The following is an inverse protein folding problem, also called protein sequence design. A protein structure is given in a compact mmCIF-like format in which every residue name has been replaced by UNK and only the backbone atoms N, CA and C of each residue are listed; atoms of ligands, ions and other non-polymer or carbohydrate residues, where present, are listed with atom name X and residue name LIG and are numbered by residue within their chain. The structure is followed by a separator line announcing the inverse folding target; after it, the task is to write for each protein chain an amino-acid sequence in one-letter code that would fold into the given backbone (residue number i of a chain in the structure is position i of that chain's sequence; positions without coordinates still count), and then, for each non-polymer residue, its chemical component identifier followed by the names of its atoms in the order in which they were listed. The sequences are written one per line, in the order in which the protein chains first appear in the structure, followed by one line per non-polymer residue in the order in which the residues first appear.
data_IF_407172976809
#
_entry.id   IF_407172976809
#
_cell.length_a   1.000
_cell.length_b   1.000
_cell.length_c   1.000
_cell.angle_alpha   90.00
_cell.angle_beta   90.00
_cell.angle_gamma   90.00
#
_symmetry.space_group_name_H-M   'P 1'
#
loop_
_entity.id
_entity.type
_entity.pdbx_description
1 polymer ?
#
# COMPACT_ATOMS: atom_id res chain seq x y z
N UNK A 1 0.88 -40.96 13.01
CA UNK A 1 1.40 -40.49 14.14
C UNK A 1 1.12 -39.84 15.24
N UNK A 2 0.30 -39.82 16.21
CA UNK A 2 -0.27 -38.93 16.51
C UNK A 2 0.36 -37.61 16.64
N UNK A 3 0.53 -36.09 16.22
CA UNK A 3 1.14 -35.07 16.56
C UNK A 3 1.38 -35.05 17.89
N UNK A 4 1.63 -35.12 18.69
CA UNK A 4 1.81 -34.26 20.32
C UNK A 4 2.57 -32.95 20.22
N UNK A 5 1.35 -32.18 20.50
CA UNK A 5 1.52 -30.44 20.47
C UNK A 5 1.90 -30.64 21.76
N UNK A 6 2.95 -29.75 21.59
CA UNK A 6 4.47 -29.44 23.28
C UNK A 6 3.66 -28.49 23.64
N UNK A 7 3.20 -28.13 24.87
CA UNK A 7 2.93 -26.30 25.50
C UNK A 7 4.17 -25.51 24.96
N UNK A 8 3.99 -24.92 24.15
CA UNK A 8 4.57 -23.89 23.41
C UNK A 8 4.56 -22.68 24.78
N UNK A 9 5.67 -22.83 25.73
CA UNK A 9 5.92 -21.85 27.07
C UNK A 9 6.15 -20.67 26.12
N UNK A 10 5.22 -19.09 26.88
CA UNK A 10 5.61 -18.03 26.61
C UNK A 10 5.68 -17.57 25.40
N UNK A 11 5.05 -17.61 24.22
CA UNK A 11 4.95 -17.06 23.23
C UNK A 11 4.94 -15.25 23.28
N UNK A 12 5.78 -15.43 22.48
CA UNK A 12 6.54 -13.96 22.28
C UNK A 12 5.59 -12.95 21.58
N UNK A 13 5.37 -11.75 22.24
CA UNK A 13 4.28 -10.67 21.73
C UNK A 13 4.34 -10.70 20.28
N UNK A 14 5.33 -10.65 19.81
CA UNK A 14 5.53 -10.51 18.39
C UNK A 14 5.18 -12.05 17.64
N UNK A 15 4.85 -13.00 17.80
CA UNK A 15 4.62 -14.10 17.86
C UNK A 15 3.34 -14.33 17.64
N UNK A 16 2.47 -13.92 18.81
CA UNK A 16 1.12 -13.72 18.70
C UNK A 16 0.67 -13.09 17.86
N UNK A 17 1.21 -11.22 18.01
CA UNK A 17 1.01 -10.75 16.86
C UNK A 17 0.82 -11.45 15.33
N UNK A 18 1.68 -11.95 14.99
CA UNK A 18 2.26 -12.82 13.67
C UNK A 18 0.81 -13.91 13.20
N UNK A 19 0.74 -14.51 14.53
CA UNK A 19 -0.71 -15.39 14.08
C UNK A 19 -2.01 -14.44 14.20
N UNK A 20 -1.94 -13.67 14.57
CA UNK A 20 -2.99 -12.90 14.77
C UNK A 20 -3.36 -11.98 13.16
N UNK A 21 -2.51 -11.45 12.81
CA UNK A 21 -2.07 -11.29 11.28
C UNK A 21 -2.53 -12.42 10.33
N UNK A 22 -1.36 -13.22 10.48
CA UNK A 22 -1.93 -14.80 9.56
C UNK A 22 -3.08 -14.80 9.57
N UNK A 23 -4.24 -14.52 10.88
CA UNK A 23 -5.33 -15.59 10.98
C UNK A 23 -6.38 -14.67 10.42
N UNK A 24 -6.35 -13.51 10.44
CA UNK A 24 -6.52 -12.33 10.04
C UNK A 24 -6.84 -12.18 8.31
N UNK A 25 -5.29 -12.76 7.41
CA UNK A 25 -5.43 -12.63 6.71
C UNK A 25 -5.95 -13.68 6.06
N UNK A 26 -5.96 -15.19 6.66
CA UNK A 26 -6.95 -15.84 6.00
C UNK A 26 -8.41 -15.90 6.15
N UNK A 27 -8.86 -14.86 7.36
CA UNK A 27 -10.22 -15.14 7.59
C UNK A 27 -10.85 -13.78 6.59
N UNK A 28 -10.03 -13.01 6.58
CA UNK A 28 -10.46 -11.53 5.83
C UNK A 28 -9.57 -10.94 4.94
N UNK A 29 -9.00 -11.99 3.81
CA UNK A 29 -7.64 -11.29 2.83
C UNK A 29 -7.56 -9.88 2.25
N UNK A 30 -8.90 -9.71 2.07
CA UNK A 30 -9.18 -8.37 1.41
C UNK A 30 -8.98 -7.17 2.63
N UNK A 31 -9.84 -7.25 3.58
CA UNK A 31 -9.25 -6.33 4.18
C UNK A 31 -7.94 -6.00 4.90
N UNK A 32 -7.30 -7.07 5.39
CA UNK A 32 -6.29 -7.11 5.96
C UNK A 32 -4.72 -6.60 5.10
N UNK A 33 -5.01 -7.25 4.06
CA UNK A 33 -4.22 -6.74 2.72
C UNK A 33 -4.28 -4.90 2.31
N UNK A 34 -5.46 -4.65 2.26
CA UNK A 34 -6.01 -3.36 1.74
C UNK A 34 -5.44 -2.58 2.85
N UNK A 35 -5.84 -2.69 4.38
CA UNK A 35 -5.43 -2.02 5.70
C UNK A 35 -3.88 -1.69 5.80
N UNK A 36 -3.20 -2.88 5.25
CA UNK A 36 -1.70 -3.19 5.21
C UNK A 36 -1.44 -2.51 3.85
N UNK A 37 -1.65 -1.99 2.71
CA UNK A 37 -1.21 -1.24 1.57
C UNK A 37 -1.59 0.02 1.78
N UNK A 38 -2.73 0.14 2.67
CA UNK A 38 -2.72 2.02 3.18
C UNK A 38 -1.66 2.42 3.86
N UNK A 39 -1.59 1.81 4.79
CA UNK A 39 -0.64 1.63 5.63
C UNK A 39 0.92 2.02 5.09
N UNK A 40 1.33 0.98 4.58
CA UNK A 40 2.65 1.24 4.46
C UNK A 40 2.85 2.42 3.21
N UNK A 41 1.97 2.39 1.98
CA UNK A 41 1.85 3.72 1.12
C UNK A 41 2.07 5.02 1.89
N UNK A 42 1.21 5.08 2.93
CA UNK A 42 1.29 6.44 3.62
C UNK A 42 2.96 6.23 4.22
N UNK A 43 3.24 5.73 4.79
CA UNK A 43 4.78 5.41 5.90
C UNK A 43 6.03 5.86 4.56
N UNK A 44 5.74 5.31 3.01
CA UNK A 44 6.57 4.94 1.98
C UNK A 44 6.80 6.49 1.89
N UNK A 45 5.19 6.96 1.62
CA UNK A 45 5.65 9.04 1.02
C UNK A 45 6.09 9.56 2.19
N UNK A 46 5.41 9.32 3.48
CA UNK A 46 5.99 10.15 4.89
C UNK A 46 7.38 9.82 4.94
N UNK A 47 7.76 8.98 4.82
CA UNK A 47 9.24 8.23 4.90
C UNK A 47 10.06 8.59 3.62
N UNK A 48 9.59 9.23 2.23
CA UNK A 48 10.34 9.84 1.40
C UNK A 48 10.38 11.70 1.25
N UNK A 49 9.60 12.01 2.36
CA UNK A 49 8.82 13.21 2.43
C UNK A 49 10.23 13.52 3.63
N UNK A 50 10.61 12.60 4.48
CA UNK A 50 11.45 13.04 5.75
C UNK A 50 12.72 12.99 5.55
N UNK A 51 13.28 12.11 4.24
CA UNK A 51 14.48 12.07 3.54
C UNK A 51 14.94 13.10 2.94
N UNK A 52 13.80 13.66 1.63
CA UNK A 52 14.00 15.11 1.16
C UNK A 52 14.02 16.27 2.12
N UNK A 53 12.93 16.38 3.40
CA UNK A 53 13.50 17.24 4.10
C UNK A 53 14.82 17.33 4.83
N UNK A 54 15.22 16.20 4.98
CA UNK A 54 16.84 15.98 5.56
C UNK A 54 17.88 16.13 4.49
N UNK A 55 17.63 15.99 3.04
CA UNK A 55 18.35 16.02 2.49
C UNK A 55 18.59 17.83 2.00
N UNK A 56 17.67 18.32 1.91
CA UNK A 56 17.31 19.54 1.52
C UNK A 56 17.64 20.79 2.92
N UNK A 57 17.51 20.41 3.81
CA UNK A 57 18.42 21.00 5.07
C UNK A 57 19.76 20.47 5.05
N UNK A 58 20.19 19.84 4.77
CA UNK A 58 22.07 19.61 4.30
C UNK A 58 22.52 20.43 3.30
N UNK A 59 21.74 21.40 2.28
CA UNK A 59 22.01 21.42 1.21
C UNK A 59 21.62 23.31 1.45
N UNK A 60 21.07 23.68 2.62
CA UNK A 60 20.94 24.92 2.93
C UNK A 60 19.95 25.86 2.15
N UNK A 61 19.01 24.69 1.82
CA UNK A 61 17.75 25.14 1.36
C UNK A 61 16.02 24.89 2.68
N UNK A 62 15.33 25.63 3.12
CA UNK A 62 14.51 26.22 3.51
C UNK A 62 13.62 24.47 2.99
N UNK A 63 13.54 23.82 4.37
CA UNK A 63 12.84 22.65 4.02
C UNK A 63 11.00 22.89 3.96
N UNK A 64 10.53 23.11 2.96
CA UNK A 64 9.11 23.19 2.58
C UNK A 64 8.55 21.91 3.79
N UNK A 65 7.26 22.85 4.08
CA UNK A 65 5.99 21.68 5.24
C UNK A 65 5.65 20.40 4.61
N UNK A 66 5.47 19.50 5.54
CA UNK A 66 5.39 17.89 5.20
C UNK A 66 4.06 17.67 4.67
N UNK A 67 3.85 17.46 3.15
CA UNK A 67 2.92 17.11 3.06
C UNK A 67 2.12 15.87 3.21
N UNK A 68 1.07 17.05 3.72
CA UNK A 68 -0.27 15.66 4.54
C UNK A 68 -1.19 15.27 3.46
N UNK A 69 -1.23 15.97 2.44
CA UNK A 69 -2.23 15.86 1.84
C UNK A 69 -1.54 14.80 0.70
N UNK A 70 -0.69 15.15 0.14
CA UNK A 70 0.06 13.87 -0.27
C UNK A 70 -0.12 12.03 -0.01
N UNK A 71 0.55 12.51 1.56
CA UNK A 71 0.28 11.30 2.28
C UNK A 71 -1.11 10.72 2.80
N UNK A 72 -1.87 11.37 2.51
CA UNK A 72 -3.96 10.56 2.87
C UNK A 72 -3.97 10.39 1.70
N UNK A 73 -3.62 10.73 -0.12
CA UNK A 73 -3.93 10.58 -1.20
C UNK A 73 -3.24 8.92 -1.58
N UNK A 74 -1.88 8.89 -0.79
CA UNK A 74 -1.53 7.27 -0.76
C UNK A 74 -2.49 6.20 0.26
N UNK A 75 -2.78 6.85 1.70
CA UNK A 75 -3.16 6.21 1.85
C UNK A 75 -4.90 5.70 1.46
N UNK A 76 -5.84 6.53 0.60
CA UNK A 76 -6.61 5.99 -0.04
C UNK A 76 -6.58 5.12 -0.55
N UNK A 77 -5.39 5.80 -1.78
CA UNK A 77 -5.01 4.51 -2.70
C UNK A 77 -4.64 3.31 -2.26
N UNK A 78 -4.00 3.46 -1.00
CA UNK A 78 -3.81 2.04 -0.37
C UNK A 78 -5.07 1.12 -0.11
N UNK A 79 -6.01 2.05 0.68
CA UNK A 79 -7.10 1.21 1.18
C UNK A 79 -8.00 0.49 0.39
N UNK A 80 -8.26 1.58 -0.90
CA UNK A 80 -10.20 1.54 -1.79
C UNK A 80 -9.35 0.94 -2.99
N UNK A 81 -8.18 0.97 -3.65
CA UNK A 81 -7.81 0.48 -4.99
C UNK A 81 -6.88 -0.53 -4.64
N UNK A 82 -5.85 -1.06 -3.83
CA UNK A 82 -4.76 -1.98 -3.83
C UNK A 82 -5.57 -3.19 -3.42
N UNK A 83 -6.59 -3.51 -2.53
CA UNK A 83 -7.07 -4.23 -1.62
C UNK A 83 -8.05 -4.82 -2.65
N UNK A 84 -8.73 -3.92 -3.06
CA UNK A 84 -10.32 -4.86 -3.91
C UNK A 84 -9.69 -5.24 -5.52
N UNK A 85 -8.56 -4.76 -6.11
CA UNK A 85 -8.13 -4.67 -7.27
C UNK A 85 -7.32 -5.74 -6.94
N UNK A 86 -6.37 -6.25 -5.86
CA UNK A 86 -5.68 -7.86 -5.30
C UNK A 86 -6.67 -8.70 -5.59
N UNK A 87 -7.50 -8.56 -4.86
CA UNK A 87 -8.87 -9.51 -4.42
C UNK A 87 -9.18 -10.08 -6.05
N UNK A 88 -9.57 -9.30 -7.00
CA UNK A 88 -10.42 -9.55 -8.32
C UNK A 88 -9.22 -10.51 -8.82
N UNK A 89 -7.61 -9.51 -9.02
CA UNK A 89 -6.57 -10.27 -9.62
C UNK A 89 -6.14 -11.38 -9.02
N UNK A 90 -6.19 -12.24 -7.65
CA UNK A 90 -6.07 -13.57 -7.42
C UNK A 90 -7.35 -14.61 -7.92
N UNK A 91 -8.70 -13.90 -7.58
CA UNK A 91 -9.57 -15.05 -7.94
C UNK A 91 -9.44 -15.21 -9.71
N UNK A 92 -9.36 -13.85 -10.65
CA UNK A 92 -8.95 -14.15 -11.80
C UNK A 92 -7.95 -15.83 -12.47
N UNK A 93 -6.51 -15.57 -11.51
CA UNK A 93 -5.40 -15.89 -11.31
C UNK A 93 -5.66 -17.35 -11.22
N UNK A 94 -6.96 -17.49 -9.84
CA UNK A 94 -7.58 -18.77 -9.48
C UNK A 94 -7.94 -19.74 -10.66
N UNK A 95 -8.91 -18.51 -11.79
CA UNK A 95 -9.61 -19.72 -12.41
C UNK A 95 -8.82 -19.67 -14.23
N UNK A 96 -7.79 -18.99 -14.18
CA UNK A 96 -6.79 -19.00 -15.67
C UNK A 96 -5.60 -20.38 -15.21
N UNK A 97 -5.41 -20.17 -13.93
CA UNK A 97 -4.41 -21.22 -13.34
C UNK A 97 -4.77 -22.73 -12.38
N UNK A 98 -5.36 -23.53 -12.97
CA UNK A 98 -6.27 -24.77 -12.14
C UNK A 98 -4.65 -25.31 -11.77
N UNK A 99 -5.02 -25.76 -10.35
CA UNK A 99 -3.99 -26.57 -9.31
C UNK A 99 -3.17 -27.83 -9.92
N UNK A 100 -4.13 -28.68 -11.09
CA UNK A 100 -3.64 -30.25 -11.66
C UNK A 100 -2.56 -29.89 -12.54
N UNK A 101 -1.89 -28.88 -13.00
CA UNK A 101 -1.01 -28.25 -13.86
C UNK A 101 0.68 -28.62 -13.05
N UNK A 102 1.78 -29.38 -13.49
CA UNK A 102 2.85 -29.81 -13.31
C UNK A 102 3.91 -28.28 -13.23
N UNK A 103 3.30 -27.63 -13.95
CA UNK A 103 4.31 -26.48 -14.33
C UNK A 103 3.67 -25.03 -14.24
N UNK A 104 2.20 -25.35 -12.56
CA UNK A 104 1.34 -24.23 -12.21
C UNK A 104 2.06 -22.93 -11.82
N UNK A 105 3.10 -23.44 -10.92
CA UNK A 105 3.87 -22.34 -10.16
C UNK A 105 5.46 -20.93 -11.04
N UNK A 106 5.46 -22.04 -12.52
CA UNK A 106 6.32 -21.23 -13.67
C UNK A 106 5.00 -20.50 -14.09
N UNK A 107 4.20 -20.44 -14.71
CA UNK A 107 2.49 -20.07 -15.61
C UNK A 107 2.55 -18.83 -14.27
N UNK A 108 1.81 -19.10 -13.26
CA UNK A 108 1.63 -18.08 -12.20
C UNK A 108 2.90 -17.06 -12.24
N UNK A 109 3.93 -17.62 -11.97
CA UNK A 109 5.02 -16.32 -11.35
C UNK A 109 5.25 -15.78 -12.77
N UNK A 110 5.41 -16.05 -14.29
CA UNK A 110 5.44 -15.56 -15.39
C UNK A 110 4.49 -14.62 -15.63
N UNK A 111 2.67 -15.22 -15.57
CA UNK A 111 1.80 -14.08 -15.45
C UNK A 111 1.70 -13.11 -14.35
N UNK A 112 1.77 -12.85 -12.89
CA UNK A 112 2.87 -12.38 -12.12
C UNK A 112 3.52 -10.93 -12.45
N UNK A 113 4.78 -11.74 -13.38
CA UNK A 113 5.48 -10.49 -13.77
C UNK A 113 5.61 -9.91 -14.74
N UNK A 114 5.15 -10.25 -16.13
CA UNK A 114 4.62 -10.09 -17.02
C UNK A 114 2.90 -9.49 -17.86
N UNK A 115 2.28 -9.80 -16.84
CA UNK A 115 1.10 -9.33 -16.80
C UNK A 115 0.47 -8.29 -15.57
N UNK A 116 1.01 -8.77 -14.02
CA UNK A 116 -0.06 -8.60 -13.02
C UNK A 116 0.68 -7.18 -12.52
N UNK A 117 2.16 -7.04 -12.81
CA UNK A 117 3.13 -6.04 -12.69
C UNK A 117 2.88 -4.64 -13.22
N UNK A 118 3.16 -4.99 -14.55
CA UNK A 118 3.11 -3.39 -15.71
C UNK A 118 1.10 -3.37 -15.45
N UNK A 119 0.49 -4.04 -15.37
CA UNK A 119 -1.21 -3.38 -15.14
C UNK A 119 -0.85 -2.96 -13.66
N UNK A 120 -0.85 -3.56 -12.82
CA UNK A 120 -0.72 -2.93 -11.47
C UNK A 120 -0.20 -1.47 -11.70
N UNK A 121 1.34 -1.49 -12.19
CA UNK A 121 2.01 -0.36 -12.32
C UNK A 121 0.93 0.82 -13.04
N UNK A 122 0.24 0.52 -13.58
CA UNK A 122 -0.12 1.72 -14.79
C UNK A 122 -1.36 1.56 -14.01
N UNK A 123 -2.23 0.75 -13.39
CA UNK A 123 -3.43 1.15 -12.54
C UNK A 123 -2.92 2.45 -11.22
N UNK A 124 -1.67 2.10 -10.65
CA UNK A 124 -1.14 3.31 -9.97
C UNK A 124 -0.93 4.67 -10.26
N UNK A 125 -0.46 4.24 -11.60
CA UNK A 125 -0.46 5.84 -11.98
C UNK A 125 -1.23 6.31 -12.30
N UNK A 126 -2.11 5.64 -13.49
CA UNK A 126 -3.67 6.47 -13.57
C UNK A 126 -4.70 6.72 -12.36
N UNK A 127 -4.40 5.68 -11.21
CA UNK A 127 -5.51 6.04 -9.86
C UNK A 127 -4.52 7.06 -9.08
N UNK A 128 -3.54 7.59 -9.04
CA UNK A 128 -2.59 8.32 -8.68
C UNK A 128 -2.68 9.47 -9.24
N UNK A 129 -2.65 10.20 -10.50
CA UNK A 129 -2.87 10.98 -11.47
C UNK A 129 -4.48 11.41 -11.39
N UNK A 130 -5.15 10.80 -11.08
CA UNK A 130 -6.81 10.78 -10.73
C UNK A 130 -7.56 11.62 -8.99
N UNK A 131 -6.35 11.05 -8.65
CA UNK A 131 -6.50 11.68 -6.77
C UNK A 131 -5.69 13.04 -6.85
N UNK A 132 -5.01 13.02 -7.49
CA UNK A 132 -3.90 14.76 -7.83
C UNK A 132 -4.49 15.32 -8.21
N UNK A 133 -5.46 15.43 -9.77
CA UNK A 133 -6.42 16.43 -10.01
C UNK A 133 -7.72 16.38 -9.62
N UNK A 134 -8.47 15.00 -8.73
CA UNK A 134 -9.82 15.40 -7.92
C UNK A 134 -9.78 16.32 -7.09
N UNK A 135 -8.28 15.95 -5.98
CA UNK A 135 -7.76 16.51 -4.85
C UNK A 135 -7.53 18.37 -4.42
N UNK A 136 -6.83 18.88 -5.96
CA UNK A 136 -6.49 20.18 -6.58
C UNK A 136 -7.60 20.67 -6.66
N UNK A 137 -8.98 19.93 -7.20
CA UNK A 137 -9.93 20.90 -7.16
C UNK A 137 -10.49 21.05 -5.70
N UNK A 138 -10.48 20.38 -5.05
CA UNK A 138 -10.84 20.12 -3.36
C UNK A 138 -10.34 21.18 -2.59
N UNK A 139 -9.15 21.37 -2.74
CA UNK A 139 -8.46 22.94 -2.04
C UNK A 139 -8.76 24.12 -2.60
N UNK A 140 -10.17 24.75 -1.90
CA UNK A 140 -10.35 26.21 -1.70
C UNK A 140 -8.97 27.03 -1.79
N UNK A 141 -8.35 28.02 -3.00
CA UNK A 141 -7.30 28.62 -2.84
C UNK A 141 -7.39 29.22 -1.15
N UNK A 142 -6.71 29.18 -0.39
CA UNK A 142 -6.41 30.06 1.19
C UNK A 142 -5.71 31.20 0.15
N UNK A 143 -6.13 31.98 -0.36
CA UNK A 143 -5.19 33.38 -0.49
C UNK A 143 -6.11 34.18 0.69
N UNK A 144 -5.04 34.31 1.35
CA UNK A 144 -4.70 35.44 2.36
C UNK A 144 -3.47 35.71 2.48
N UNK A 145 -2.93 35.56 1.00
CA UNK A 145 -1.98 36.90 1.40
C UNK A 145 -1.69 38.44 2.67
N UNK A 146 -0.40 38.48 2.68
CA UNK A 146 -0.69 39.76 3.87
C UNK A 146 -0.83 41.03 3.01
N UNK A 147 -2.02 41.70 3.15
CA UNK A 147 -2.38 42.92 2.89
C UNK A 147 -1.22 43.95 3.52
N UNK A 148 0.08 44.19 2.59
CA UNK A 148 0.81 46.08 2.82
C UNK A 148 0.40 46.42 2.41
N UNK A 149 -0.06 47.32 2.55
CA UNK A 149 0.60 48.70 1.59
C UNK A 149 -0.05 49.62 2.40
N UNK A 150 0.37 50.49 2.70
CA UNK A 150 0.12 52.20 2.99
C UNK A 150 -0.53 52.11 4.67
#
# INVERSE_FOLDING_TARGET
MPVQSVPVRDVSVHYRLLQQYLFLLKKYPILTKSITSGILSALGNLLSQVLEARKRAKNGVPANEIDKVGATRYAIYGLFITGPVSHYFYQLMELWIPTTDPLCIVKRLLLDRLIFAPGFLLLFYFVMNILEVGLLRMSPISTTGPCNTV
#
